data_IF_146775166717
#
_entry.id   IF_146775166717
#
_cell.length_a   1.000
_cell.length_b   1.000
_cell.length_c   1.000
_cell.angle_alpha   90.00
_cell.angle_beta   90.00
_cell.angle_gamma   90.00
#
_symmetry.space_group_name_H-M   'P 1'
#
loop_
_entity.id
_entity.type
_entity.pdbx_description
1 polymer ?
#
# COMPACT_ATOMS: atom_id res chain seq x y z
N UNK A 1 18.13 4.06 -17.02
CA UNK A 1 19.12 3.24 -16.02
C UNK A 1 18.19 2.71 -15.46
N UNK A 2 18.04 1.08 -15.78
CA UNK A 2 17.27 -0.23 -15.17
C UNK A 2 17.22 -0.40 -13.67
N UNK A 3 16.11 -0.23 -13.22
CA UNK A 3 16.42 -0.65 -11.81
C UNK A 3 16.95 -1.91 -11.33
N UNK A 4 17.66 -2.37 -10.33
CA UNK A 4 18.30 -3.60 -10.02
C UNK A 4 16.77 -3.87 -8.72
N UNK A 5 15.48 -5.11 -9.78
CA UNK A 5 15.25 -5.23 -8.32
C UNK A 5 15.37 -6.02 -7.54
N UNK A 6 17.03 -6.45 -6.83
CA UNK A 6 17.09 -7.18 -5.84
C UNK A 6 17.73 -5.63 -4.79
N UNK A 7 18.10 -4.89 -5.65
CA UNK A 7 17.92 -3.38 -4.91
C UNK A 7 17.44 -2.87 -4.69
N UNK A 8 15.92 -2.89 -4.80
CA UNK A 8 14.61 -2.68 -4.45
C UNK A 8 13.90 -3.37 -3.24
N UNK A 9 14.13 -4.39 -3.46
CA UNK A 9 13.46 -5.81 -2.47
C UNK A 9 14.53 -5.61 -1.08
N UNK A 10 15.81 -5.37 -1.26
CA UNK A 10 17.04 -4.78 -0.23
C UNK A 10 16.43 -3.94 0.76
N UNK A 11 16.18 -2.64 -0.03
CA UNK A 11 15.24 -1.24 0.29
C UNK A 11 14.23 -1.55 1.06
N UNK A 12 13.23 -2.09 0.86
CA UNK A 12 11.85 -2.26 1.35
C UNK A 12 12.51 -2.94 2.91
N UNK A 13 13.33 -4.15 2.79
CA UNK A 13 13.25 -4.25 4.25
C UNK A 13 14.38 -3.36 5.13
N UNK A 14 14.90 -2.88 4.76
CA UNK A 14 15.56 -2.11 5.42
C UNK A 14 15.31 -0.90 5.78
N UNK A 15 13.96 -0.38 5.06
CA UNK A 15 12.93 0.49 5.21
C UNK A 15 11.93 0.08 6.67
N UNK A 16 11.85 -1.18 6.34
CA UNK A 16 10.79 -1.66 7.36
C UNK A 16 11.63 -1.95 8.59
N UNK A 17 12.70 -2.56 8.61
CA UNK A 17 13.69 -2.54 9.55
C UNK A 17 13.81 -1.03 10.63
N UNK A 18 13.76 0.04 9.76
CA UNK A 18 14.30 1.28 10.28
C UNK A 18 12.96 1.58 10.41
N UNK A 19 11.72 0.90 10.83
CA UNK A 19 10.17 1.83 11.43
C UNK A 19 9.67 2.59 10.43
N UNK A 20 10.32 2.24 8.85
CA UNK A 20 10.02 3.52 8.03
C UNK A 20 8.67 2.87 7.17
N UNK A 21 7.58 2.02 7.96
CA UNK A 21 6.70 1.45 7.05
C UNK A 21 6.24 1.51 5.52
N UNK A 22 5.14 2.97 5.87
CA UNK A 22 4.83 3.22 4.62
C UNK A 22 5.52 3.73 3.60
N UNK A 23 7.27 3.57 3.72
CA UNK A 23 8.25 3.99 2.81
C UNK A 23 8.61 2.76 2.04
N UNK A 24 9.02 1.94 3.26
CA UNK A 24 8.78 0.29 2.49
C UNK A 24 7.71 0.02 1.54
N UNK A 25 6.62 0.04 2.13
CA UNK A 25 5.12 -0.07 1.45
C UNK A 25 5.41 0.71 -0.35
N UNK A 26 5.71 1.85 -0.33
CA UNK A 26 5.68 2.63 -1.35
C UNK A 26 6.84 1.60 -2.35
N UNK A 27 8.19 1.25 -1.84
CA UNK A 27 9.09 0.40 -2.27
C UNK A 27 8.73 -1.04 -2.75
N UNK A 28 7.55 -1.35 -2.23
CA UNK A 28 6.88 -2.38 -3.05
C UNK A 28 5.63 -2.30 -3.60
N UNK A 29 4.88 -1.01 -3.68
CA UNK A 29 4.23 -0.72 -4.75
C UNK A 29 4.77 -0.83 -5.97
N UNK A 30 5.90 0.57 -6.22
CA UNK A 30 6.87 0.19 -7.49
C UNK A 30 7.18 -1.30 -7.88
N UNK A 31 7.29 -2.31 -6.89
CA UNK A 31 8.05 -3.07 -7.80
C UNK A 31 7.07 -4.43 -7.67
N UNK A 32 5.48 -4.17 -7.77
CA UNK A 32 4.52 -5.11 -8.24
C UNK A 32 4.13 -4.29 -9.20
N UNK A 33 3.24 -2.92 -9.19
CA UNK A 33 3.01 -2.03 -9.89
C UNK A 33 2.67 -1.06 -11.19
N UNK A 34 4.44 -0.65 -10.79
CA UNK A 34 4.94 0.32 -11.21
C UNK A 34 6.06 -0.55 -12.74
N UNK A 35 5.88 0.29 -14.12
CA UNK A 35 6.86 0.11 -14.79
C UNK A 35 8.17 0.21 -14.93
N UNK A 36 9.32 -0.38 -14.35
CA UNK A 36 10.75 -0.43 -14.12
C UNK A 36 11.33 1.23 -14.77
N UNK A 37 11.06 1.51 -15.88
CA UNK A 37 10.70 2.53 -16.73
C UNK A 37 10.24 3.68 -16.62
N UNK A 38 9.09 3.34 -15.79
CA UNK A 38 8.20 4.44 -15.26
C UNK A 38 8.71 5.49 -15.45
N UNK A 39 8.69 6.87 -15.96
CA UNK A 39 8.46 8.50 -16.10
C UNK A 39 8.98 9.19 -15.02
N UNK A 40 9.76 9.81 -14.52
CA UNK A 40 9.74 10.15 -13.14
C UNK A 40 8.50 11.17 -13.00
N UNK A 41 7.81 11.81 -13.40
CA UNK A 41 6.39 12.11 -13.34
C UNK A 41 5.67 11.60 -12.44
N UNK A 42 5.37 10.04 -13.33
CA UNK A 42 4.84 8.92 -13.00
C UNK A 42 5.09 8.23 -11.46
N UNK A 43 6.21 8.44 -10.98
CA UNK A 43 6.62 7.82 -10.11
C UNK A 43 6.88 9.14 -8.83
N UNK A 44 6.44 10.49 -9.26
CA UNK A 44 6.59 11.20 -8.04
C UNK A 44 4.94 11.73 -7.88
N UNK A 45 4.09 11.37 -8.73
CA UNK A 45 2.68 11.61 -8.96
C UNK A 45 2.02 10.26 -7.96
N UNK A 46 2.53 9.17 -8.34
CA UNK A 46 1.89 8.02 -7.70
C UNK A 46 2.32 8.05 -6.37
N UNK A 47 4.05 8.43 -5.79
CA UNK A 47 4.03 8.50 -4.61
C UNK A 47 3.63 9.43 -3.35
N UNK A 48 3.35 10.51 -4.30
CA UNK A 48 2.47 11.00 -3.90
C UNK A 48 1.07 10.91 -3.59
N UNK A 49 0.27 10.14 -4.17
CA UNK A 49 -1.12 9.54 -4.12
C UNK A 49 -0.87 8.59 -3.18
N UNK A 50 -0.04 7.75 -2.70
CA UNK A 50 0.15 6.31 -1.88
C UNK A 50 0.35 7.13 -0.40
N UNK A 51 1.57 8.02 -0.10
CA UNK A 51 1.53 8.78 1.12
C UNK A 51 0.53 9.29 1.41
N UNK A 52 -0.46 10.23 0.72
CA UNK A 52 -1.31 10.54 0.66
C UNK A 52 -3.01 9.55 1.28
N UNK A 53 -2.81 8.39 0.44
CA UNK A 53 -3.82 7.67 0.98
C UNK A 53 -3.62 6.77 2.08
N UNK A 54 -2.63 6.62 2.65
CA UNK A 54 -1.80 5.91 3.54
C UNK A 54 -2.19 6.85 4.60
N UNK A 55 -1.84 8.34 4.68
CA UNK A 55 -2.09 9.09 5.90
C UNK A 55 -3.61 9.11 6.15
N UNK A 56 -4.42 9.45 4.70
CA UNK A 56 -5.67 9.65 4.93
C UNK A 56 -6.60 8.22 6.19
N UNK A 57 -6.31 7.15 5.51
CA UNK A 57 -6.37 6.04 5.67
C UNK A 57 -6.00 5.59 7.70
N UNK A 58 -4.65 5.93 7.90
CA UNK A 58 -4.37 5.96 8.89
C UNK A 58 -4.87 6.78 10.47
N UNK A 59 -4.76 8.48 9.43
CA UNK A 59 -6.12 9.52 10.18
C UNK A 59 -7.26 8.86 10.66
N UNK A 60 -8.47 8.33 9.77
CA UNK A 60 -9.35 7.89 9.73
C UNK A 60 -9.34 6.75 11.01
N UNK A 61 -8.40 5.93 10.69
CA UNK A 61 -8.28 4.89 11.85
C UNK A 61 -8.55 5.27 13.37
N UNK A 62 -7.25 6.50 13.72
CA UNK A 62 -7.02 6.69 14.82
C UNK A 62 -8.38 7.68 15.00
N UNK A 63 -9.25 8.51 14.03
CA UNK A 63 -10.23 8.85 14.87
C UNK A 63 -11.36 8.18 15.47
N UNK A 64 -11.19 7.11 14.27
CA UNK A 64 -12.78 6.10 14.81
C UNK A 64 -12.59 5.20 15.81
N UNK A 65 -11.06 4.97 15.81
CA UNK A 65 -10.93 4.01 17.70
C UNK A 65 -11.35 5.16 18.51
N UNK A 66 -11.82 4.87 19.55
CA UNK A 66 -12.16 5.55 20.45
C UNK A 66 -11.05 6.61 21.77
N UNK A 67 -10.65 7.81 21.25
CA UNK A 67 -9.55 8.28 21.79
C UNK A 67 -9.28 8.23 23.29
N UNK A 68 -9.85 7.77 24.08
CA UNK A 68 -9.94 7.35 25.72
C UNK A 68 -8.63 6.03 25.61
N UNK A 69 -7.79 5.95 26.46
CA UNK A 69 -6.94 5.44 26.44
C UNK A 69 -7.20 3.94 26.97
N UNK A 70 -8.60 3.55 26.66
CA UNK A 70 -8.68 2.19 26.48
C UNK A 70 -8.74 1.44 25.40
N UNK A 71 -8.45 -0.17 25.55
CA UNK A 71 -8.68 -0.88 24.75
C UNK A 71 -9.60 -0.69 23.79
N UNK A 72 -9.48 -1.77 21.92
CA UNK A 72 -10.28 -0.74 21.17
C UNK A 72 -11.73 -1.87 21.43
N UNK A 73 -12.78 -1.06 21.08
CA UNK A 73 -14.24 -1.55 21.55
C UNK A 73 -14.51 -2.20 20.69
N UNK A 74 -15.42 -3.44 21.19
CA UNK A 74 -16.33 -4.55 20.02
C UNK A 74 -16.47 -3.99 18.74
N UNK A 75 -17.04 -2.67 18.54
CA UNK A 75 -17.66 -1.83 17.85
C UNK A 75 -16.43 -1.21 16.65
N UNK A 76 -15.29 -1.33 17.47
CA UNK A 76 -13.72 -0.71 16.83
C UNK A 76 -13.09 -1.70 15.52
N UNK A 77 -12.81 -3.58 16.72
CA UNK A 77 -12.66 -4.38 16.40
C UNK A 77 -13.51 -5.01 14.57
N UNK A 78 -14.46 -4.64 15.05
CA UNK A 78 -15.57 -4.59 13.66
C UNK A 78 -15.60 -3.88 12.72
N UNK A 79 -15.31 -2.72 12.69
CA UNK A 79 -14.59 -2.10 11.89
C UNK A 79 -13.09 -2.07 11.12
N UNK A 80 -12.12 -2.75 11.93
CA UNK A 80 -10.90 -2.83 11.08
C UNK A 80 -11.07 -3.95 10.89
N UNK A 81 -12.08 -5.25 10.77
CA UNK A 81 -12.56 -6.47 9.83
C UNK A 81 -13.03 -6.12 9.05
N UNK A 82 -13.84 -4.96 8.65
CA UNK A 82 -14.87 -4.61 7.65
C UNK A 82 -13.89 -3.85 6.23
N UNK A 83 -12.75 -2.99 7.07
CA UNK A 83 -11.83 -2.80 6.03
C UNK A 83 -10.39 -3.56 5.60
N UNK A 84 -10.27 -4.64 6.42
CA UNK A 84 -9.44 -6.14 6.53
C UNK A 84 -10.40 -6.82 4.48
N UNK A 85 -11.56 -6.69 5.25
CA UNK A 85 -12.59 -7.55 4.13
C UNK A 85 -12.52 -6.92 3.27
N UNK A 86 -12.61 -5.29 2.82
CA UNK A 86 -12.69 -4.66 1.58
C UNK A 86 -11.47 -4.74 0.70
N UNK A 87 -10.50 -4.50 1.23
CA UNK A 87 -8.73 -4.67 1.09
C UNK A 87 -8.40 -6.07 0.66
N UNK A 88 -9.00 -6.98 1.20
CA UNK A 88 -8.95 -8.61 0.85
C UNK A 88 -9.64 -8.77 -0.30
N UNK A 89 -10.93 -8.12 -0.68
CA UNK A 89 -11.58 -8.15 -2.20
C UNK A 89 -11.21 -7.29 -2.79
N UNK A 90 -10.65 -6.19 -3.03
CA UNK A 90 -10.13 -5.71 -3.78
C UNK A 90 -8.57 -6.57 -4.67
N UNK A 91 -7.90 -6.31 -3.35
CA UNK A 91 -6.83 -7.31 -3.97
C UNK A 91 -6.99 -8.56 -4.70
N UNK A 92 -7.85 -9.57 -4.22
CA UNK A 92 -8.61 -10.85 -5.16
C UNK A 92 -9.14 -9.95 -6.66
N UNK A 93 -10.01 -8.83 -6.47
CA UNK A 93 -10.36 -8.83 -7.84
C UNK A 93 -9.12 -7.87 -8.69
N UNK A 94 -8.28 -7.52 -8.00
CA UNK A 94 -6.99 -6.49 -8.74
C UNK A 94 -6.13 -7.96 -9.57
N UNK A 95 -5.78 -9.13 -8.43
CA UNK A 95 -5.30 -10.18 -9.12
C UNK A 95 -6.12 -11.01 -10.31
N UNK A 96 -7.11 -10.65 -10.33
CA UNK A 96 -8.16 -11.39 -11.29
C UNK A 96 -7.99 -10.17 -13.03
N UNK A 97 -7.80 -9.18 -12.56
CA UNK A 97 -7.46 -8.18 -13.17
C UNK A 97 -6.07 -8.59 -13.99
N UNK A 98 -5.11 -8.22 -13.33
CA UNK A 98 -4.00 -8.51 -13.36
C UNK A 98 -3.33 -9.47 -14.35
N UNK A 99 -4.25 -10.88 -14.16
CA UNK A 99 -3.59 -12.10 -14.62
C UNK A 99 -4.61 -12.19 -16.09
N UNK A 100 -5.26 -11.08 -16.25
CA UNK A 100 -6.04 -11.16 -17.75
C UNK A 100 -5.11 -11.14 -18.59
N UNK A 101 -4.87 -11.61 -20.15
CA UNK A 101 -3.69 -11.84 -21.04
C UNK A 101 -4.17 -10.45 -21.76
N UNK A 102 -3.39 -9.58 -21.85
CA UNK A 102 -3.43 -8.46 -22.29
C UNK A 102 -3.56 -8.91 -24.39
N UNK A 103 -4.86 -9.27 -24.66
CA UNK A 103 -5.09 -9.71 -25.85
C UNK A 103 -4.06 -8.75 -26.88
N UNK A 104 -2.70 -9.55 -27.76
CA UNK A 104 -2.49 -9.04 -28.84
C UNK A 104 -3.87 -8.60 -29.92
N UNK A 105 -4.37 -7.89 -30.02
CA UNK A 105 -5.05 -7.13 -31.37
C UNK A 105 -3.84 -6.75 -32.16
#
# INVERSE_FOLDING_TARGET
>A
MTIDRSHLERLSIELADAGKLIEAGWIGYRLVVMHPDAPLVQLEECKLAFFAGAQHLFGSLMNILDPGDEEPTEADLRKMDLIDKELRTFAEQFALQASKPKGSA
#
